data_IF_401268033194
#
_entry.id   IF_401268033194
#
_cell.length_a   1.000
_cell.length_b   1.000
_cell.length_c   1.000
_cell.angle_alpha   90.00
_cell.angle_beta   90.00
_cell.angle_gamma   90.00
#
_symmetry.space_group_name_H-M   'P 1'
#
loop_
_entity.id
_entity.type
_entity.pdbx_description
1 polymer ?
#
# COMPACT_ATOMS: atom_id res chain seq x y z
N UNK A 1 -18.76 -0.29 -3.37
CA UNK A 1 -19.57 0.52 -4.75
C UNK A 1 -19.02 -0.40 -6.21
N UNK A 2 -19.77 -0.81 -7.10
CA UNK A 2 -19.26 -1.39 -8.16
C UNK A 2 -18.37 -0.38 -9.02
N UNK A 3 -17.80 -0.59 -9.39
CA UNK A 3 -16.57 0.16 -10.40
C UNK A 3 -17.36 0.06 -11.81
N UNK A 4 -17.44 1.14 -11.99
CA UNK A 4 -18.10 1.63 -13.42
C UNK A 4 -16.99 2.07 -14.83
N UNK A 5 -17.49 0.73 -15.71
CA UNK A 5 -16.40 0.98 -16.64
C UNK A 5 -16.93 1.70 -18.42
N UNK A 6 -16.32 2.06 -18.55
CA UNK A 6 -16.49 2.35 -20.13
C UNK A 6 -16.06 1.70 -21.05
N UNK A 7 -16.96 0.57 -21.72
CA UNK A 7 -16.21 -0.30 -22.71
C UNK A 7 -16.46 0.31 -24.04
N UNK A 8 -15.76 0.52 -25.31
CA UNK A 8 -16.00 0.91 -26.46
C UNK A 8 -14.89 0.33 -27.65
N UNK A 9 -16.12 -0.78 -27.92
CA UNK A 9 -15.79 -1.87 -29.15
C UNK A 9 -16.30 -1.62 -30.24
N UNK A 10 -15.91 -2.02 -31.59
CA UNK A 10 -16.53 -1.79 -32.80
C UNK A 10 -17.67 -3.03 -32.60
N UNK A 11 -16.88 -4.28 -32.48
CA UNK A 11 -17.63 -5.29 -32.84
C UNK A 11 -18.58 -5.68 -31.70
N UNK A 12 -20.07 -4.92 -31.95
CA UNK A 12 -21.18 -5.91 -30.66
C UNK A 12 -21.41 -6.91 -30.22
N UNK A 13 -20.58 -8.02 -31.06
CA UNK A 13 -20.13 -9.58 -31.41
C UNK A 13 -19.80 -10.10 -29.98
N UNK A 14 -18.61 -8.64 -29.67
CA UNK A 14 -17.90 -8.74 -28.59
C UNK A 14 -18.25 -8.35 -27.19
N UNK A 15 -19.16 -7.51 -27.30
CA UNK A 15 -19.71 -6.60 -26.30
C UNK A 15 -20.39 -7.62 -25.50
N UNK A 16 -21.55 -8.53 -26.14
CA UNK A 16 -22.75 -8.96 -25.66
C UNK A 16 -22.01 -10.40 -25.03
N UNK A 17 -21.07 -11.13 -25.13
CA UNK A 17 -20.99 -12.37 -24.08
C UNK A 17 -20.01 -11.59 -23.26
N UNK A 18 -19.26 -10.99 -23.21
CA UNK A 18 -18.35 -10.15 -22.15
C UNK A 18 -19.99 -9.84 -20.80
N UNK A 19 -20.83 -9.11 -21.88
CA UNK A 19 -21.29 -8.46 -20.64
C UNK A 19 -22.83 -9.62 -20.11
N UNK A 20 -22.92 -10.17 -21.08
CA UNK A 20 -23.39 -11.64 -20.42
C UNK A 20 -23.06 -12.49 -19.41
N UNK A 21 -21.85 -12.86 -19.97
CA UNK A 21 -21.01 -13.13 -18.48
C UNK A 21 -20.40 -12.43 -16.98
N UNK A 22 -20.36 -11.41 -17.39
CA UNK A 22 -20.28 -10.58 -16.22
C UNK A 22 -21.67 -10.42 -15.42
N UNK A 23 -22.78 -10.24 -15.83
CA UNK A 23 -24.22 -10.00 -15.28
C UNK A 23 -24.67 -12.03 -14.57
N UNK A 24 -23.75 -12.76 -14.95
CA UNK A 24 -23.85 -13.84 -14.29
C UNK A 24 -23.01 -14.48 -13.63
N UNK A 25 -21.64 -13.66 -13.42
CA UNK A 25 -20.35 -14.16 -12.02
C UNK A 25 -20.92 -13.17 -11.65
N UNK A 26 -19.52 -13.83 -10.35
CA UNK A 26 -19.76 -13.24 -9.27
C UNK A 26 -18.55 -11.33 -9.66
N UNK A 27 -18.64 -11.17 -10.72
CA UNK A 27 -18.09 -9.81 -10.92
C UNK A 27 -18.84 -8.78 -11.13
N UNK A 28 -20.76 -9.24 -11.84
CA UNK A 28 -21.63 -8.67 -11.89
C UNK A 28 -21.55 -7.33 -10.13
N UNK A 29 -21.79 -7.68 -9.60
CA UNK A 29 -21.61 -7.26 -8.03
C UNK A 29 -20.36 -5.81 -7.89
N UNK A 30 -19.22 -6.46 -8.53
CA UNK A 30 -17.93 -6.07 -8.11
C UNK A 30 -17.56 -4.69 -9.71
N UNK A 31 -18.67 -4.82 -11.08
CA UNK A 31 -18.30 -4.08 -12.07
C UNK A 31 -19.57 -3.33 -12.73
N UNK A 32 -19.28 -2.48 -13.11
CA UNK A 32 -21.14 -2.18 -13.71
C UNK A 32 -20.41 -1.65 -15.34
N UNK A 33 -20.20 -1.96 -16.56
CA UNK A 33 -19.91 -1.78 -17.64
C UNK A 33 -21.01 -1.20 -18.34
N UNK A 34 -21.09 -0.22 -19.29
CA UNK A 34 -21.77 0.71 -20.07
C UNK A 34 -20.98 0.96 -21.33
N UNK A 35 -21.62 0.07 -22.33
CA UNK A 35 -20.73 -0.50 -23.62
C UNK A 35 -21.40 0.43 -24.58
N UNK A 36 -20.54 0.59 -25.65
CA UNK A 36 -20.61 1.26 -26.88
C UNK A 36 -19.71 1.09 -27.68
N UNK A 37 -20.70 0.53 -29.31
CA UNK A 37 -20.32 0.09 -30.88
C UNK A 37 -20.02 1.03 -31.62
N UNK A 38 -20.69 2.47 -31.18
CA UNK A 38 -20.57 4.29 -32.25
C UNK A 38 -20.00 4.96 -31.70
N UNK A 39 -18.59 5.14 -32.46
CA UNK A 39 -17.76 6.28 -32.23
C UNK A 39 -18.30 7.48 -31.42
N UNK A 40 -19.60 7.61 -32.52
CA UNK A 40 -20.53 9.10 -31.35
C UNK A 40 -21.09 9.57 -30.62
N UNK A 41 -21.10 8.33 -30.28
CA UNK A 41 -22.26 6.95 -28.99
C UNK A 41 -21.29 8.11 -27.92
N UNK A 42 -20.20 6.71 -28.09
CA UNK A 42 -18.89 6.87 -27.02
C UNK A 42 -18.39 8.29 -26.52
N UNK A 43 -18.27 9.31 -27.88
CA UNK A 43 -17.58 10.46 -27.35
C UNK A 43 -18.74 11.79 -26.75
N UNK A 44 -20.41 11.72 -27.14
CA UNK A 44 -21.05 12.17 -26.90
C UNK A 44 -21.49 12.10 -25.24
N UNK A 45 -21.45 10.54 -24.79
CA UNK A 45 -21.46 10.02 -23.31
C UNK A 45 -20.51 10.38 -22.82
N UNK A 46 -19.18 10.24 -22.78
CA UNK A 46 -17.88 10.98 -22.22
C UNK A 46 -17.92 12.19 -22.05
N UNK A 47 -18.47 12.98 -22.78
CA UNK A 47 -19.01 14.38 -23.29
C UNK A 47 -19.43 15.01 -21.36
N UNK A 48 -20.40 13.84 -21.03
CA UNK A 48 -21.52 14.72 -19.80
C UNK A 48 -20.18 14.78 -18.65
N UNK A 49 -21.40 14.67 -17.69
CA UNK A 49 -20.16 15.44 -16.32
C UNK A 49 -19.82 13.74 -15.27
N UNK A 50 -20.80 13.05 -15.86
CA UNK A 50 -20.62 11.66 -15.05
C UNK A 50 -18.94 10.80 -15.19
N UNK A 51 -18.23 11.00 -14.95
CA UNK A 51 -16.93 10.37 -15.35
C UNK A 51 -16.73 9.34 -15.10
N UNK A 52 -16.69 7.94 -15.72
CA UNK A 52 -16.26 6.85 -15.28
C UNK A 52 -14.92 6.54 -14.35
N UNK A 53 -14.55 5.15 -13.76
CA UNK A 53 -13.78 4.32 -13.13
C UNK A 53 -12.73 4.28 -13.84
N UNK A 54 -12.87 3.80 -15.08
CA UNK A 54 -11.83 3.21 -16.18
C UNK A 54 -12.80 3.30 -18.02
N UNK A 55 -11.74 3.53 -18.72
CA UNK A 55 -12.02 3.24 -19.96
C UNK A 55 -11.43 2.21 -20.85
N UNK A 56 -12.13 1.64 -21.43
CA UNK A 56 -11.13 0.32 -22.38
C UNK A 56 -11.98 0.31 -23.68
N UNK A 57 -11.28 0.10 -24.36
CA UNK A 57 -11.71 0.08 -26.16
C UNK A 57 -10.64 0.15 -26.87
N UNK A 58 -11.10 -0.50 -28.00
CA UNK A 58 -10.13 0.01 -29.14
C UNK A 58 -9.83 0.58 -29.31
N UNK A 59 -8.34 0.89 -30.54
CA UNK A 59 -7.26 2.16 -30.29
C UNK A 59 -8.24 3.08 -30.88
N UNK A 60 -8.81 3.02 -31.84
CA UNK A 60 -9.64 4.22 -32.36
C UNK A 60 -10.30 4.92 -31.75
N UNK A 61 -11.40 4.41 -30.48
CA UNK A 61 -12.33 4.86 -29.97
C UNK A 61 -11.14 5.88 -28.45
N UNK A 62 -10.02 5.27 -28.34
CA UNK A 62 -9.07 5.68 -27.15
C UNK A 62 -8.91 6.97 -27.72
N UNK A 63 -8.11 6.93 -29.01
CA UNK A 63 -7.33 7.80 -29.30
C UNK A 63 -8.20 9.16 -30.19
N UNK A 64 -9.28 9.03 -30.51
CA UNK A 64 -10.28 10.28 -30.59
C UNK A 64 -10.77 10.45 -29.47
N UNK A 65 -11.01 10.05 -28.04
CA UNK A 65 -11.27 10.68 -27.28
C UNK A 65 -9.89 11.38 -26.34
N UNK A 66 -8.94 10.90 -26.55
CA UNK A 66 -7.70 11.29 -25.77
C UNK A 66 -6.94 12.80 -26.16
N UNK A 67 -7.56 13.05 -27.92
CA UNK A 67 -7.22 14.27 -28.82
C UNK A 67 -8.23 15.34 -27.81
N UNK A 68 -9.20 14.94 -27.48
CA UNK A 68 -10.05 16.03 -26.62
C UNK A 68 -9.69 16.60 -25.42
N UNK A 69 -8.07 15.79 -25.04
CA UNK A 69 -7.77 16.68 -23.72
C UNK A 69 -7.65 16.05 -22.49
N UNK A 70 -8.83 14.85 -22.39
CA UNK A 70 -8.94 13.59 -21.65
C UNK A 70 -8.33 13.00 -20.54
N UNK A 71 -6.77 13.32 -20.28
CA UNK A 71 -6.53 12.27 -20.12
C UNK A 71 -6.33 12.13 -17.92
N UNK A 72 -7.36 12.17 -17.62
CA UNK A 72 -7.73 12.24 -16.06
C UNK A 72 -8.00 10.45 -15.67
N UNK A 73 -8.57 10.29 -16.25
CA UNK A 73 -9.81 8.57 -16.18
C UNK A 73 -8.08 7.67 -17.11
N UNK A 74 -7.72 6.72 -15.84
CA UNK A 74 -7.46 5.17 -16.37
C UNK A 74 -7.93 4.98 -17.43
N UNK A 75 -7.05 4.25 -18.22
CA UNK A 75 -7.51 3.86 -19.97
C UNK A 75 -6.37 2.61 -20.42
N UNK A 76 -7.11 1.71 -21.14
CA UNK A 76 -6.77 0.67 -22.01
C UNK A 76 -7.04 0.61 -22.95
N UNK A 77 -6.28 0.18 -24.17
CA UNK A 77 -6.65 -0.06 -25.54
C UNK A 77 -6.60 -1.51 -25.17
N UNK A 78 -7.61 -2.20 -26.25
CA UNK A 78 -7.67 -3.59 -26.36
C UNK A 78 -7.02 -4.12 -27.40
N UNK A 79 -6.01 -4.97 -27.77
CA UNK A 79 -5.28 -5.70 -28.56
C UNK A 79 -5.42 -7.08 -29.00
N UNK A 80 -6.21 -7.03 -30.28
CA UNK A 80 -5.27 -8.80 -30.98
C UNK A 80 -4.33 -9.06 -30.79
N UNK A 81 -3.99 -10.01 -30.33
CA UNK A 81 -2.57 -10.85 -29.84
C UNK A 81 -1.77 -11.10 -31.60
N UNK A 82 -0.79 -10.21 -32.18
CA UNK A 82 -0.06 -10.15 -33.38
C UNK A 82 0.31 -8.95 -33.44
N UNK A 83 -0.82 -8.00 -33.22
CA UNK A 83 -0.38 -6.85 -33.88
C UNK A 83 0.81 -6.50 -33.39
N UNK A 84 2.05 -6.33 -34.50
CA UNK A 84 3.24 -5.42 -34.17
C UNK A 84 2.79 -4.13 -33.90
N UNK A 85 3.28 -3.65 -32.85
CA UNK A 85 3.07 -1.74 -33.21
C UNK A 85 4.20 -1.88 -34.11
N UNK A 86 3.79 -1.17 -35.58
CA UNK A 86 4.56 -0.01 -35.85
C UNK A 86 5.02 0.85 -35.28
N UNK A 87 6.56 1.20 -35.20
CA UNK A 87 7.36 2.54 -34.48
C UNK A 87 6.89 3.33 -34.36
N UNK A 88 5.10 3.58 -35.16
CA UNK A 88 5.29 5.41 -35.01
C UNK A 88 4.00 5.70 -33.92
N UNK A 89 3.36 4.51 -32.95
CA UNK A 89 2.63 5.28 -31.88
C UNK A 89 3.47 5.86 -30.87
N UNK A 90 4.45 6.65 -31.07
CA UNK A 90 5.07 7.50 -29.92
C UNK A 90 3.83 8.22 -28.90
N UNK A 91 2.81 7.81 -29.01
CA UNK A 91 1.66 8.73 -28.53
C UNK A 91 0.81 8.43 -27.73
N UNK A 92 0.96 7.26 -26.91
CA UNK A 92 -0.11 6.54 -26.11
C UNK A 92 0.62 6.74 -24.62
N UNK A 93 1.17 7.76 -23.89
CA UNK A 93 2.19 7.78 -22.91
C UNK A 93 1.00 7.50 -22.04
N UNK A 94 1.02 6.60 -21.06
CA UNK A 94 -0.20 6.77 -19.42
C UNK A 94 -1.61 5.95 -19.58
N UNK A 95 -1.57 5.12 -20.97
CA UNK A 95 -2.18 4.23 -21.29
C UNK A 95 -2.08 2.49 -20.72
N UNK A 96 -2.61 1.78 -20.49
CA UNK A 96 -2.56 0.01 -20.91
C UNK A 96 -2.91 -0.93 -21.72
N UNK A 97 -2.09 -1.77 -22.12
CA UNK A 97 -2.90 -2.48 -23.07
C UNK A 97 -3.18 -3.68 -22.37
N UNK A 98 -4.47 -4.38 -23.04
CA UNK A 98 -5.04 -5.39 -22.74
C UNK A 98 -5.50 -6.36 -23.67
N UNK A 99 -5.02 -7.83 -24.01
CA UNK A 99 -5.33 -8.51 -24.67
C UNK A 99 -6.95 -8.76 -24.81
N UNK A 100 -7.09 -8.60 -25.94
CA UNK A 100 -8.84 -8.58 -26.47
C UNK A 100 -9.26 -10.27 -26.26
N UNK A 101 -8.74 -11.03 -26.87
CA UNK A 101 -9.05 -12.51 -27.01
C UNK A 101 -8.21 -13.42 -25.56
N UNK A 102 -8.98 -13.12 -24.54
CA UNK A 102 -8.26 -13.70 -23.26
C UNK A 102 -9.61 -14.71 -22.17
N UNK A 103 -9.10 -15.12 -21.21
CA UNK A 103 -10.43 -15.80 -20.77
C UNK A 103 -11.11 -15.11 -20.30
N UNK A 104 -12.24 -14.86 -19.61
CA UNK A 104 -13.17 -14.05 -19.37
C UNK A 104 -12.66 -13.40 -17.76
N UNK A 105 -12.66 -14.22 -17.10
CA UNK A 105 -12.21 -14.00 -15.70
C UNK A 105 -10.97 -13.29 -15.66
N UNK A 106 -9.92 -13.60 -16.43
CA UNK A 106 -7.96 -12.59 -16.63
C UNK A 106 -9.05 -11.44 -17.04
N UNK A 107 -9.59 -11.18 -18.57
CA UNK A 107 -10.02 -9.85 -19.17
C UNK A 107 -10.83 -9.21 -17.63
N UNK A 108 -11.45 -9.90 -16.94
CA UNK A 108 -12.58 -8.95 -16.17
C UNK A 108 -11.50 -8.14 -14.76
N UNK A 109 -10.26 -9.61 -14.54
CA UNK A 109 -9.54 -9.02 -13.58
C UNK A 109 -8.70 -8.01 -13.65
N UNK A 110 -8.33 -7.82 -15.21
CA UNK A 110 -7.75 -7.00 -15.82
C UNK A 110 -8.42 -5.41 -15.55
N UNK A 111 -9.70 -5.21 -16.26
CA UNK A 111 -10.70 -4.69 -15.52
C UNK A 111 -10.82 -3.95 -14.10
N UNK A 112 -10.82 -5.00 -13.55
CA UNK A 112 -10.76 -4.44 -12.18
C UNK A 112 -9.32 -3.80 -11.73
N UNK A 113 -8.16 -4.35 -12.68
CA UNK A 113 -6.98 -3.66 -11.95
C UNK A 113 -6.59 -2.31 -12.50
N UNK A 114 -7.13 -2.29 -13.73
CA UNK A 114 -7.56 -1.10 -14.21
C UNK A 114 -7.98 0.56 -13.69
N UNK A 115 -9.09 0.08 -12.91
CA UNK A 115 -10.08 0.45 -11.76
C UNK A 115 -9.47 1.09 -10.56
N UNK A 116 -8.68 0.00 -10.22
CA UNK A 116 -7.93 0.05 -8.81
C UNK A 116 -6.54 0.94 -9.26
N UNK A 117 -6.29 1.10 -10.17
CA UNK A 117 -5.09 2.37 -10.98
C UNK A 117 -5.72 3.42 -10.26
N UNK A 118 -6.89 4.20 -10.87
CA UNK A 118 -8.01 4.82 -10.01
C UNK A 118 -7.46 5.52 -8.86
N UNK A 119 -8.02 3.98 -7.92
CA UNK A 119 -8.24 3.96 -6.03
C UNK A 119 -6.48 3.49 -5.96
N UNK A 120 -5.06 3.55 -6.89
CA UNK A 120 -3.94 3.46 -6.74
C UNK A 120 -3.56 4.83 -6.84
N UNK A 121 -3.91 5.78 -7.57
CA UNK A 121 -4.04 7.15 -7.22
C UNK A 121 -4.99 7.33 -5.68
N UNK A 122 -3.86 6.95 -4.58
CA UNK A 122 -4.97 6.86 -3.62
C UNK A 122 -5.99 8.07 -3.29
N UNK A 123 -7.10 7.47 -3.12
CA UNK A 123 -8.37 8.75 -2.62
C UNK A 123 -7.78 7.80 -1.44
N UNK A 124 -7.54 8.47 -0.58
CA UNK A 124 -7.83 8.64 1.07
C UNK A 124 -9.04 8.68 1.47
N UNK A 125 -9.71 7.38 2.18
CA UNK A 125 -10.95 8.06 2.73
C UNK A 125 -11.22 8.85 3.45
N UNK A 126 -9.94 9.38 4.28
CA UNK A 126 -9.54 9.75 5.53
C UNK A 126 -9.15 11.60 5.06
N UNK A 127 -9.25 12.21 5.69
CA UNK A 127 -8.54 13.72 5.73
C UNK A 127 -6.95 14.08 5.77
N UNK A 128 -6.73 13.03 6.51
CA UNK A 128 -5.57 12.99 7.54
C UNK A 128 -4.62 11.48 7.27
N UNK A 129 -3.16 11.57 6.67
CA UNK A 129 -2.49 10.15 6.62
C UNK A 129 -2.33 10.10 8.00
N UNK A 130 -2.56 8.75 8.86
CA UNK A 130 -1.69 8.53 9.89
C UNK A 130 -0.26 7.22 9.43
N UNK A 131 0.30 8.57 9.99
CA UNK A 131 1.96 7.44 10.42
C UNK A 131 2.04 6.42 11.56
N UNK A 132 2.21 4.90 11.04
CA UNK A 132 2.15 4.29 12.05
C UNK A 132 3.65 3.61 11.29
N UNK A 133 4.74 3.62 12.92
CA UNK A 133 5.77 3.32 13.61
C UNK A 133 5.93 1.70 14.04
N UNK A 134 6.76 0.68 13.00
CA UNK A 134 6.95 -0.83 13.68
C UNK A 134 8.12 -0.66 14.27
N UNK A 135 8.31 -0.78 15.69
CA UNK A 135 9.72 -0.78 16.31
C UNK A 135 10.01 -1.71 17.38
N UNK A 136 10.97 -2.03 17.63
CA UNK A 136 11.48 -3.46 18.10
C UNK A 136 13.30 -2.83 18.80
N UNK A 137 13.19 -3.17 20.26
CA UNK A 137 14.40 -2.91 20.90
C UNK A 137 15.54 -4.42 20.47
N UNK A 138 14.59 -5.44 20.01
CA UNK A 138 15.71 -6.35 19.69
C UNK A 138 15.33 -6.84 17.77
N UNK A 139 16.31 -7.46 17.14
CA UNK A 139 16.57 -8.13 16.46
C UNK A 139 15.62 -8.82 16.46
N UNK A 140 14.72 -10.26 15.43
CA UNK A 140 14.06 -11.40 15.38
C UNK A 140 12.81 -11.20 16.29
N UNK A 141 12.15 -9.97 16.38
CA UNK A 141 10.99 -9.87 17.27
C UNK A 141 9.47 -10.15 16.53
N UNK A 142 9.81 -10.22 14.97
CA UNK A 142 9.18 -10.27 14.02
C UNK A 142 7.90 -9.23 13.42
N UNK A 143 9.27 -7.75 13.64
CA UNK A 143 8.82 -6.76 13.23
C UNK A 143 7.82 -6.53 11.69
N UNK A 144 8.70 -6.65 10.72
CA UNK A 144 8.85 -7.12 9.00
C UNK A 144 7.33 -8.20 9.53
N UNK A 145 6.88 -9.14 9.90
CA UNK A 145 5.85 -10.30 9.57
C UNK A 145 4.53 -9.40 10.27
N UNK A 146 4.76 -8.58 11.66
CA UNK A 146 3.58 -7.99 12.15
C UNK A 146 2.71 -6.68 11.24
N UNK A 147 4.22 -5.80 10.85
CA UNK A 147 4.04 -4.70 9.69
C UNK A 147 2.92 -5.60 8.54
N UNK A 148 3.60 -6.21 7.79
CA UNK A 148 2.60 -6.76 6.75
C UNK A 148 1.34 -7.18 6.64
N UNK A 149 1.57 -8.26 8.01
CA UNK A 149 -0.26 -8.36 8.27
C UNK A 149 -1.29 -7.26 8.44
N UNK A 150 -0.27 -6.37 9.14
CA UNK A 150 -1.49 -5.03 9.56
C UNK A 150 -1.35 -4.42 7.90
N UNK A 151 -0.42 -4.39 7.32
CA UNK A 151 -0.92 -3.89 6.07
C UNK A 151 -2.07 -4.19 5.01
N UNK A 152 -1.82 -5.45 4.99
CA UNK A 152 -2.75 -6.34 4.17
C UNK A 152 -3.96 -5.94 4.70
N UNK A 153 -4.31 -6.74 6.65
CA UNK A 153 -5.84 -6.91 7.24
C UNK A 153 -6.27 -5.35 6.99
N UNK A 154 -5.50 -3.99 6.94
CA UNK A 154 -6.04 -2.69 6.67
C UNK A 154 -6.32 -2.92 5.29
N UNK A 155 -5.40 -3.13 3.97
CA UNK A 155 -6.08 -2.70 2.97
C UNK A 155 -7.34 -3.96 2.41
N UNK A 156 -7.22 -4.95 3.25
CA UNK A 156 -8.42 -5.86 2.67
C UNK A 156 -10.35 -5.40 3.20
N UNK A 157 -9.75 -4.53 4.19
CA UNK A 157 -10.99 -3.24 4.57
C UNK A 157 -11.01 -1.96 4.46
N UNK A 158 -10.40 -1.98 2.72
CA UNK A 158 -10.28 -1.01 1.83
C UNK A 158 -9.87 0.26 2.29
N UNK A 159 -8.98 0.58 3.16
CA UNK A 159 -8.20 1.67 3.68
C UNK A 159 -6.90 1.66 2.73
N UNK A 160 -6.64 3.35 1.95
CA UNK A 160 -5.73 3.32 1.06
C UNK A 160 -3.98 3.20 2.17
N UNK A 161 -3.84 1.48 1.93
CA UNK A 161 -2.20 1.60 3.03
C UNK A 161 -1.35 1.97 2.19
N UNK A 162 -0.01 2.41 2.67
CA UNK A 162 1.50 2.40 2.17
C UNK A 162 2.01 1.61 3.42
N UNK A 163 3.03 0.43 2.70
CA UNK A 163 4.17 -0.06 3.48
C UNK A 163 5.49 0.51 2.90
N UNK A 164 6.06 1.03 3.87
CA UNK A 164 7.16 1.49 3.95
C UNK A 164 8.38 0.23 4.63
N UNK A 165 9.49 -0.03 4.09
CA UNK A 165 10.24 -0.87 4.63
C UNK A 165 11.67 0.25 4.43
N UNK A 166 12.00 0.30 5.89
CA UNK A 166 13.54 1.13 5.67
C UNK A 166 14.69 0.08 6.51
N UNK A 167 14.53 -0.94 6.75
CA UNK A 167 15.80 -1.85 7.11
C UNK A 167 16.57 -1.67 6.13
N UNK A 168 17.98 -1.52 6.93
CA UNK A 168 19.59 -1.39 5.81
C UNK A 168 19.28 -2.40 5.45
N UNK A 169 18.93 -3.60 5.39
CA UNK A 169 18.68 -5.16 4.28
C UNK A 169 17.47 -5.55 4.34
N UNK A 170 16.60 -5.33 3.46
CA UNK A 170 15.12 -5.44 3.09
C UNK A 170 15.12 -7.14 2.93
N UNK A 171 14.62 -7.42 4.23
CA UNK A 171 14.06 -8.65 4.32
C UNK A 171 12.52 -9.23 3.77
N UNK A 172 12.00 -7.84 3.67
CA UNK A 172 10.55 -8.39 2.87
C UNK A 172 10.48 -8.95 1.61
N UNK A 173 11.65 -8.97 0.38
CA UNK A 173 11.86 -9.24 -0.60
C UNK A 173 11.42 -10.64 -0.42
N UNK A 174 11.91 -11.72 0.82
CA UNK A 174 11.59 -13.40 0.68
C UNK A 174 9.92 -13.16 0.71
N UNK A 175 9.38 -12.44 1.18
CA UNK A 175 7.49 -12.83 0.61
C UNK A 175 6.75 -11.95 -0.04
N UNK A 176 7.36 -10.55 -0.31
CA UNK A 176 7.26 -9.81 -1.50
C UNK A 176 7.67 -9.75 -2.91
N UNK A 177 7.36 -10.19 -3.95
CA UNK A 177 8.06 -9.36 -5.49
C UNK A 177 7.41 -8.76 -5.79
N UNK A 178 8.47 -7.58 -6.04
CA UNK A 178 7.65 -6.31 -6.77
C UNK A 178 7.33 -7.10 -7.86
N UNK A 179 6.33 -6.02 -8.75
CA UNK A 179 5.29 -6.45 -9.69
C UNK A 179 6.81 -5.80 -11.30
N UNK A 180 6.10 -6.39 -12.23
CA UNK A 180 6.92 -6.30 -13.04
C UNK A 180 6.82 -4.78 -13.86
N UNK A 181 8.09 -4.03 -14.32
CA UNK A 181 8.13 -3.41 -14.89
C UNK A 181 8.86 -1.94 -14.48
N UNK A 182 8.75 -0.71 -15.42
CA UNK A 182 10.78 -0.25 -15.25
C UNK A 182 9.83 1.57 -14.20
N UNK A 183 9.33 0.95 -12.93
CA UNK A 183 9.32 2.21 -12.29
C UNK A 183 10.42 2.15 -11.17
N UNK A 184 10.53 3.72 -11.50
CA UNK A 184 12.26 3.85 -10.42
C UNK A 184 12.24 3.04 -9.36
N UNK A 185 13.33 2.86 -8.24
CA UNK A 185 13.32 3.05 -7.17
C UNK A 185 13.59 3.50 -6.44
N UNK A 186 13.32 3.58 -4.67
CA UNK A 186 13.00 4.61 -3.74
C UNK A 186 15.07 5.29 -4.03
N UNK A 187 15.69 4.79 -4.27
CA UNK A 187 17.37 5.54 -4.47
C UNK A 187 16.90 6.60 -5.32
N UNK A 188 15.87 6.48 -6.53
CA UNK A 188 16.03 7.71 -6.91
C UNK A 188 15.24 8.48 -6.58
N UNK A 189 14.43 8.21 -5.50
CA UNK A 189 13.40 9.00 -5.37
C UNK A 189 13.71 10.23 -3.82
N UNK A 190 15.14 9.27 -3.60
CA UNK A 190 15.66 9.81 -2.06
C UNK A 190 17.08 10.89 -2.44
N UNK A 191 17.49 10.56 -4.06
CA UNK A 191 18.57 11.66 -4.84
C UNK A 191 17.59 13.03 -5.23
N UNK A 192 16.14 12.83 -5.33
CA UNK A 192 15.50 13.57 -5.99
C UNK A 192 15.07 14.53 -4.85
N UNK A 193 14.12 14.11 -3.63
CA UNK A 193 14.44 14.66 -2.19
C UNK A 193 15.77 15.37 -2.01
N UNK A 194 16.84 14.95 -2.17
CA UNK A 194 17.97 15.74 -1.91
C UNK A 194 18.53 16.77 -3.13
N UNK A 195 18.25 16.44 -4.13
CA UNK A 195 18.41 17.60 -4.95
C UNK A 195 17.53 18.62 -4.93
N UNK A 196 15.94 18.38 -4.71
CA UNK A 196 14.81 19.45 -4.11
C UNK A 196 15.28 20.56 -3.18
N UNK A 197 16.02 20.12 -2.16
CA UNK A 197 16.57 20.45 -0.75
C UNK A 197 17.52 21.43 -1.10
N UNK A 198 18.38 21.22 -1.69
CA UNK A 198 19.55 21.97 -2.10
C UNK A 198 19.20 22.85 -3.00
N UNK A 199 17.82 23.02 -3.63
CA UNK A 199 17.88 24.24 -4.79
C UNK A 199 16.62 25.23 -3.74
N UNK A 200 16.25 24.66 -2.44
CA UNK A 200 14.91 25.48 -2.01
C UNK A 200 13.44 24.96 -1.98
N UNK A 201 13.24 23.90 -2.14
CA UNK A 201 12.43 23.24 -2.53
C UNK A 201 11.07 23.46 -3.37
N UNK A 202 11.73 24.30 -4.37
CA UNK A 202 10.55 24.90 -5.76
C UNK A 202 10.14 23.61 -6.48
N UNK A 203 11.38 22.28 -6.44
CA UNK A 203 10.31 21.43 -7.68
C UNK A 203 9.46 20.80 -6.88
N UNK A 204 8.40 20.14 -7.43
CA UNK A 204 6.97 19.19 -6.84
C UNK A 204 7.86 18.20 -7.36
N UNK A 205 8.12 16.90 -6.34
CA UNK A 205 8.28 16.00 -6.78
C UNK A 205 6.88 14.80 -6.94
N UNK A 206 6.46 14.63 -7.54
CA UNK A 206 5.75 13.59 -8.19
C UNK A 206 5.67 12.42 -7.67
N UNK A 207 5.54 12.01 -6.58
CA UNK A 207 5.53 10.87 -6.23
C UNK A 207 4.76 9.59 -6.34
N UNK A 208 3.75 9.68 -7.35
CA UNK A 208 3.24 8.04 -7.99
C UNK A 208 3.90 7.94 -8.85
N UNK A 209 4.99 8.56 -9.55
CA UNK A 209 6.06 7.43 -10.50
C UNK A 209 6.61 6.68 -9.93
N UNK A 210 7.10 6.74 -8.06
CA UNK A 210 8.30 5.56 -7.53
C UNK A 210 6.56 4.84 -7.09
N UNK A 211 5.39 5.14 -6.86
CA UNK A 211 4.72 4.07 -6.08
C UNK A 211 4.52 2.50 -7.04
N UNK A 212 4.85 1.53 -6.30
CA UNK A 212 4.29 0.07 -7.05
C UNK A 212 2.93 -0.34 -5.87
N UNK A 213 2.10 -1.40 -6.70
CA UNK A 213 1.39 -1.67 -5.55
C UNK A 213 1.66 -3.68 -5.55
N UNK A 214 1.33 -3.84 -4.22
CA UNK A 214 1.46 -5.18 -4.01
C UNK A 214 -0.07 -5.66 -3.86
N UNK A 215 0.12 -6.81 -4.90
CA UNK A 215 -1.61 -7.26 -4.83
C UNK A 215 -1.71 -7.99 -3.75
N UNK A 216 -1.07 -9.22 -2.98
CA UNK A 216 -1.20 -10.07 -1.93
C UNK A 216 -1.34 -9.15 -0.69
N UNK A 217 -0.52 -8.18 -0.54
CA UNK A 217 -0.13 -7.50 0.77
C UNK A 217 -1.31 -6.02 0.26
N UNK A 218 -2.60 -5.96 -0.17
CA UNK A 218 -3.38 -4.79 -0.73
C UNK A 218 -2.72 -3.40 -0.48
N UNK A 219 -1.43 -3.39 -1.13
CA UNK A 219 -1.25 -2.25 -0.52
C UNK A 219 -0.35 -1.60 -1.30
N UNK A 220 0.16 -0.14 -1.06
CA UNK A 220 1.69 0.68 -1.72
C UNK A 220 3.21 0.71 -1.36
N UNK A 221 3.73 0.57 -2.05
CA UNK A 221 5.03 0.38 -1.82
C UNK A 221 5.78 1.35 -2.67
N UNK A 222 7.19 1.43 -2.15
CA UNK A 222 8.45 1.94 -3.09
C UNK A 222 9.00 0.36 -3.49
N UNK A 223 9.50 0.34 -4.11
CA UNK A 223 10.67 -0.70 -4.92
C UNK A 223 11.71 -0.48 -3.90
N UNK A 224 12.34 -1.97 -3.36
CA UNK A 224 13.27 -1.45 -2.39
C UNK A 224 14.74 -1.16 -2.81
N UNK A 225 15.71 -0.67 -2.16
CA UNK A 225 16.94 -0.45 -2.19
C UNK A 225 17.81 -1.57 -2.50
N UNK A 226 18.55 -1.78 -3.46
CA UNK A 226 18.90 -2.93 -3.73
C UNK A 226 20.30 -2.86 -3.07
N UNK A 227 20.96 -1.34 -2.88
CA UNK A 227 22.44 -1.11 -2.54
C UNK A 227 22.20 -0.82 -1.57
N UNK A 228 22.68 -2.02 -0.40
CA UNK A 228 22.77 -1.70 1.39
C UNK A 228 23.63 0.01 1.81
N UNK A 229 24.44 0.38 0.54
CA UNK A 229 25.13 1.83 1.26
C UNK A 229 24.40 2.75 0.86
N UNK A 230 23.53 2.47 -0.01
CA UNK A 230 22.82 3.29 -0.19
C UNK A 230 21.54 3.89 1.10
N UNK A 231 21.04 2.50 1.42
CA UNK A 231 20.71 2.77 2.64
C UNK A 231 21.15 3.24 3.95
N UNK A 232 22.91 2.86 4.61
CA UNK A 232 23.60 2.89 4.97
C UNK A 232 23.72 4.74 5.32
N UNK A 233 23.16 5.29 3.85
CA UNK A 233 23.74 7.01 3.78
C UNK A 233 22.13 7.33 4.48
N UNK A 234 21.12 7.31 4.28
CA UNK A 234 19.82 7.83 4.39
C UNK A 234 20.28 8.67 6.45
N UNK A 235 19.95 9.75 6.22
CA UNK A 235 20.07 10.28 7.32
C UNK A 235 18.85 10.74 7.70
N UNK A 236 18.77 11.08 9.31
CA UNK A 236 17.30 11.19 10.24
C UNK A 236 16.66 12.20 9.07
N UNK A 237 16.86 13.29 8.64
CA UNK A 237 16.44 14.77 7.27
C UNK A 237 16.24 13.81 6.63
N UNK A 238 16.60 12.98 5.52
CA UNK A 238 16.21 12.42 4.78
C UNK A 238 14.85 11.56 4.93
N UNK A 239 14.97 11.26 5.79
CA UNK A 239 13.54 9.85 6.02
C UNK A 239 12.62 10.75 6.39
N UNK A 240 12.76 11.91 7.14
CA UNK A 240 11.84 12.50 7.49
C UNK A 240 11.10 13.59 6.34
N UNK A 241 11.98 14.23 5.49
CA UNK A 241 11.46 14.39 4.36
C UNK A 241 10.65 13.38 3.33
N UNK A 242 10.95 12.32 3.39
CA UNK A 242 10.13 11.30 2.58
C UNK A 242 9.05 11.07 3.20
N UNK A 243 8.95 11.16 4.62
CA UNK A 243 7.80 10.89 5.29
C UNK A 243 6.59 11.93 5.44
N UNK A 244 7.34 12.67 5.11
CA UNK A 244 6.71 14.23 4.78
C UNK A 244 6.21 14.51 3.37
N UNK A 245 6.33 13.82 2.74
CA UNK A 245 5.78 13.94 1.26
C UNK A 245 4.83 12.46 1.30
N UNK A 246 4.96 11.23 1.57
CA UNK A 246 4.16 10.76 1.89
C UNK A 246 2.92 11.35 2.76
N UNK A 247 2.95 12.15 3.58
CA UNK A 247 2.21 12.67 4.08
C UNK A 247 1.01 14.03 3.58
N UNK A 248 1.99 14.65 2.89
CA UNK A 248 1.62 15.89 1.94
C UNK A 248 0.73 15.27 1.21
N UNK A 249 0.99 14.50 0.36
CA UNK A 249 0.02 13.96 -0.88
C UNK A 249 -1.29 13.48 -0.72
N UNK A 250 -1.47 13.15 0.73
CA UNK A 250 -3.13 12.66 1.09
C UNK A 250 -3.29 11.45 0.12
N UNK A 251 -2.71 10.45 -0.11
CA UNK A 251 -2.94 9.64 -1.42
C UNK A 251 -3.31 8.46 -0.32
N UNK A 252 -2.62 8.25 0.89
CA UNK A 252 -3.13 6.81 2.09
C UNK A 252 -3.73 7.42 3.30
N UNK A 253 -4.51 6.46 3.62
CA UNK A 253 -5.43 6.87 5.16
C UNK A 253 -4.43 6.28 5.91
N UNK A 254 -3.37 5.06 5.85
CA UNK A 254 -2.55 4.53 6.91
C UNK A 254 -1.11 4.40 6.19
N UNK A 255 -0.06 4.59 6.69
CA UNK A 255 1.01 4.30 6.59
C UNK A 255 2.09 3.76 7.24
N UNK A 256 2.33 2.15 7.16
CA UNK A 256 2.94 1.72 7.63
C UNK A 256 4.62 1.56 7.83
N UNK A 257 5.27 2.14 8.71
CA UNK A 257 7.11 2.04 8.21
C UNK A 257 7.32 1.11 9.15
N UNK A 258 8.06 -0.18 8.46
CA UNK A 258 8.70 -1.18 9.14
C UNK A 258 10.42 -0.48 9.03
N UNK A 259 10.96 -0.53 10.26
CA UNK A 259 12.19 -0.21 10.79
C UNK A 259 13.56 -1.22 10.92
N UNK A 260 14.41 -0.70 10.73
CA UNK A 260 14.94 -1.76 11.27
C UNK A 260 15.92 -1.41 12.49
N UNK A 261 16.91 -1.19 13.11
CA UNK A 261 17.50 -1.43 14.26
C UNK A 261 17.25 0.33 14.85
N UNK A 262 16.63 0.55 16.50
CA UNK A 262 16.12 1.75 16.86
C UNK A 262 17.40 2.98 16.61
N UNK A 263 19.27 2.21 16.58
CA UNK A 263 19.86 3.27 16.66
C UNK A 263 20.37 3.93 15.42
N UNK A 264 19.36 3.21 14.18
CA UNK A 264 19.63 3.74 13.18
C UNK A 264 19.12 4.86 12.92
N UNK A 265 19.55 6.20 12.30
CA UNK A 265 19.28 6.99 11.94
C UNK A 265 17.74 7.39 11.36
N UNK A 266 17.07 6.28 10.48
CA UNK A 266 15.97 6.13 9.81
C UNK A 266 14.84 5.88 11.03
N UNK A 267 15.05 4.76 12.07
CA UNK A 267 14.44 4.72 13.05
C UNK A 267 14.51 5.75 14.12
N UNK A 268 14.68 6.74 14.21
CA UNK A 268 15.14 7.93 14.78
C UNK A 268 13.95 8.78 14.15
N UNK A 269 13.91 9.15 12.85
CA UNK A 269 13.43 9.66 11.91
C UNK A 269 11.65 9.63 12.37
N UNK A 270 11.51 7.83 12.14
CA UNK A 270 10.43 7.34 12.88
C UNK A 270 9.99 7.39 13.78
N UNK A 271 10.65 7.60 15.01
CA UNK A 271 10.21 8.03 16.45
C UNK A 271 10.15 9.29 16.69
N UNK A 272 10.60 10.57 15.72
CA UNK A 272 9.84 11.66 15.47
C UNK A 272 9.07 11.74 15.27
N UNK A 273 8.83 11.26 13.72
CA UNK A 273 7.58 11.87 13.08
C UNK A 273 6.04 10.99 13.18
N UNK A 274 6.62 9.63 13.56
CA UNK A 274 4.91 8.81 13.50
C UNK A 274 4.26 9.67 14.47
N UNK A 275 2.37 9.22 14.57
CA UNK A 275 1.85 9.56 15.58
C UNK A 275 1.52 8.05 16.43
N UNK A 276 1.32 6.99 16.00
CA UNK A 276 1.66 6.21 16.65
C UNK A 276 3.01 4.93 16.55
N UNK A 277 3.60 4.75 17.66
CA UNK A 277 4.77 3.81 17.45
C UNK A 277 4.14 2.02 18.11
N UNK A 278 3.96 1.16 17.11
CA UNK A 278 3.78 -0.40 18.01
C UNK A 278 5.20 -0.76 17.85
N UNK A 279 5.64 -1.11 19.66
CA UNK A 279 6.58 -2.01 19.58
C UNK A 279 6.74 -3.28 19.68
N UNK A 280 7.07 -4.09 19.24
CA UNK A 280 6.65 -5.58 19.03
C UNK A 280 8.01 -6.20 19.77
N UNK A 281 7.84 -6.37 20.49
CA UNK A 281 8.43 -7.45 21.96
C UNK A 281 8.37 -9.05 21.96
N UNK A 282 9.05 -9.52 22.04
CA UNK A 282 8.68 -10.69 22.72
C UNK A 282 8.63 -11.48 24.09
N UNK A 283 8.37 -12.45 24.78
CA UNK A 283 7.76 -12.67 25.95
C UNK A 283 9.14 -13.11 26.51
N UNK A 284 10.05 -12.62 26.11
CA UNK A 284 11.14 -13.14 27.25
C UNK A 284 12.32 -11.96 27.76
N UNK A 285 12.70 -12.02 29.29
CA UNK A 285 13.56 -10.75 29.96
C UNK A 285 14.40 -10.27 29.37
N UNK A 286 15.23 -10.95 27.81
CA UNK A 286 16.22 -9.91 27.55
C UNK A 286 15.43 -8.67 26.23
N UNK A 287 14.60 -9.52 25.42
CA UNK A 287 13.70 -8.27 25.01
C UNK A 287 12.53 -7.01 25.56
N UNK A 288 12.25 -7.60 26.77
CA UNK A 288 11.75 -6.92 28.01
C UNK A 288 13.02 -5.96 28.67
N UNK A 289 13.85 -6.29 28.73
CA UNK A 289 14.75 -5.46 29.36
C UNK A 289 15.47 -4.29 28.75
N UNK A 290 15.52 -5.06 26.83
CA UNK A 290 16.18 -4.03 25.79
C UNK A 290 14.82 -2.85 25.43
N UNK A 291 13.94 -3.06 25.28
CA UNK A 291 12.47 -2.44 25.02
C UNK A 291 12.50 -1.62 26.44
N UNK A 292 12.54 -1.73 27.64
CA UNK A 292 12.17 -0.92 28.67
C UNK A 292 13.68 0.15 29.24
N UNK A 293 14.84 -0.15 28.74
CA UNK A 293 15.92 0.66 28.51
C UNK A 293 16.11 1.61 27.60
N UNK A 294 15.34 1.20 26.05
CA UNK A 294 15.07 2.39 25.16
C UNK A 294 14.03 2.97 25.24
N UNK A 295 13.11 2.68 25.95
CA UNK A 295 11.94 3.67 26.47
C UNK A 295 12.01 4.89 27.41
N UNK A 296 13.19 4.33 28.69
CA UNK A 296 13.75 4.73 29.43
C UNK A 296 14.80 6.34 29.15
N UNK A 297 15.60 5.46 27.65
CA UNK A 297 16.90 6.35 27.69
C UNK A 297 15.90 7.77 26.46
N UNK A 298 14.85 6.86 25.67
CA UNK A 298 13.79 8.55 25.19
C UNK A 298 13.00 9.52 25.78
N UNK A 299 12.45 8.71 27.02
CA UNK A 299 12.37 9.66 28.22
C UNK A 299 13.13 10.72 29.05
N UNK A 300 14.27 10.36 28.61
CA UNK A 300 15.36 11.07 29.56
C UNK A 300 15.38 12.31 29.33
N UNK A 301 15.81 13.39 30.33
CA UNK A 301 16.08 14.40 29.48
C UNK A 301 17.67 14.69 28.81
N UNK A 302 17.79 15.80 27.91
CA UNK A 302 18.83 15.59 27.01
C UNK A 302 19.13 14.19 25.99
N UNK A 303 18.33 13.30 26.37
CA UNK A 303 18.84 12.34 25.13
C UNK A 303 18.81 12.53 23.32
N UNK A 304 18.08 13.96 23.09
CA UNK A 304 17.89 14.06 22.00
C UNK A 304 17.07 13.53 21.10
N UNK A 305 16.14 12.62 22.10
CA UNK A 305 15.72 12.01 21.67
C UNK A 305 13.70 12.53 21.55
N UNK A 306 12.61 12.53 20.72
CA UNK A 306 11.28 13.21 21.05
C UNK A 306 10.52 13.28 22.24
N UNK A 307 10.45 14.01 22.45
CA UNK A 307 10.00 14.07 24.04
C UNK A 307 8.43 13.34 23.83
N UNK A 308 7.92 12.55 24.51
CA UNK A 308 6.18 11.83 23.89
C UNK A 308 6.53 10.46 23.75
N UNK A 309 7.41 10.08 22.82
CA UNK A 309 7.89 8.57 22.65
C UNK A 309 6.48 7.96 23.39
N UNK A 310 6.86 8.10 24.53
CA UNK A 310 5.93 6.90 25.38
C UNK A 310 4.11 7.19 25.11
N UNK A 311 4.05 7.93 24.97
CA UNK A 311 2.91 8.61 24.39
C UNK A 311 2.36 7.91 23.71
N UNK A 312 3.04 7.55 22.19
CA UNK A 312 2.22 7.81 20.97
C UNK A 312 2.82 6.17 20.96
N UNK A 313 3.36 5.09 22.16
CA UNK A 313 4.07 3.66 22.16
C UNK A 313 2.73 2.95 22.56
N UNK A 314 2.54 2.18 21.91
CA UNK A 314 1.69 0.44 22.20
C UNK A 314 2.68 -0.46 21.66
N UNK A 315 2.27 -1.85 22.19
CA UNK A 315 2.90 -2.75 22.64
C UNK A 315 2.31 -4.18 22.18
N UNK A 316 2.85 -4.67 21.52
CA UNK A 316 2.40 -6.24 21.02
C UNK A 316 3.54 -6.97 21.45
N UNK A 317 2.98 -8.02 22.17
CA UNK A 317 3.91 -9.35 22.49
C UNK A 317 3.82 -10.18 20.92
N UNK A 318 4.98 -10.74 20.48
CA UNK A 318 5.00 -11.25 19.01
C UNK A 318 5.32 -12.46 19.77
N UNK A 319 5.17 -13.89 18.76
CA UNK A 319 5.45 -15.59 19.64
C UNK A 319 5.37 -15.75 20.73
N UNK A 320 3.70 -15.73 21.19
CA UNK A 320 3.40 -15.71 21.97
C UNK A 320 2.84 -17.48 21.98
N UNK A 321 3.29 -18.48 22.64
CA UNK A 321 3.30 -19.82 23.03
C UNK A 321 2.05 -20.18 23.68
N UNK A 322 0.83 -20.61 23.60
CA UNK A 322 -0.51 -21.37 24.25
C UNK A 322 0.23 -21.64 25.71
N UNK A 323 -0.38 -21.04 26.63
CA UNK A 323 -0.21 -20.89 27.87
C UNK A 323 0.83 -20.28 28.99
N UNK A 324 1.52 -19.98 27.94
CA UNK A 324 2.46 -18.52 28.84
C UNK A 324 2.07 -17.79 29.42
N UNK A 325 1.80 -17.10 30.83
CA UNK A 325 1.51 -16.08 31.22
C UNK A 325 2.34 -15.07 30.18
N UNK A 326 1.46 -14.29 29.73
CA UNK A 326 1.96 -13.06 28.97
C UNK A 326 2.23 -12.47 30.15
N UNK A 327 3.80 -11.74 30.04
CA UNK A 327 4.53 -10.84 30.86
C UNK A 327 4.02 -9.98 31.54
N UNK A 328 3.58 -9.58 32.76
CA UNK A 328 3.12 -8.31 33.09
C UNK A 328 4.27 -7.22 33.10
N UNK A 329 3.66 -6.57 32.20
CA UNK A 329 4.48 -5.25 32.06
C UNK A 329 4.47 -4.27 33.19
N UNK A 330 5.36 -3.48 33.29
CA UNK A 330 5.61 -2.55 34.24
C UNK A 330 5.10 -1.25 34.47
N UNK A 331 4.54 -0.84 35.20
CA UNK A 331 3.38 0.27 35.44
C UNK A 331 3.76 1.19 34.28
N UNK A 332 2.37 1.28 33.96
CA UNK A 332 2.22 2.52 32.61
C UNK A 332 2.65 1.87 31.28
N UNK A 333 3.07 0.48 31.13
CA UNK A 333 2.70 -0.22 30.14
C UNK A 333 1.69 -0.81 29.43
N UNK A 334 0.69 -0.58 28.79
CA UNK A 334 -0.41 -1.81 28.04
C UNK A 334 0.06 -1.98 26.89
N UNK A 335 -0.45 -3.65 26.99
CA UNK A 335 -0.08 -4.58 25.86
C UNK A 335 -1.46 -4.53 25.34
N UNK A 336 -1.28 -4.21 23.66
CA UNK A 336 -2.71 -4.02 22.82
C UNK A 336 -2.98 -5.30 22.12
N UNK A 337 -2.17 -6.11 22.08
CA UNK A 337 -1.95 -6.98 21.51
C UNK A 337 -0.93 -8.16 21.80
N UNK A 338 -1.27 -9.66 21.77
CA UNK A 338 -0.37 -10.62 22.01
C UNK A 338 -0.89 -11.74 20.88
N UNK A 339 0.16 -11.93 19.72
CA UNK A 339 0.39 -12.59 18.45
C UNK A 339 1.10 -13.94 18.70
N UNK A 340 0.04 -14.90 17.74
CA UNK A 340 0.42 -16.24 18.53
C UNK A 340 2.16 -16.65 17.17
N UNK A 341 2.28 -17.81 18.03
CA UNK A 341 3.54 -18.44 17.41
C UNK A 341 3.29 -19.19 16.50
N UNK A 342 3.05 -19.07 15.09
CA UNK A 342 2.90 -20.14 13.95
C UNK A 342 3.56 -21.13 13.37
N UNK A 343 3.61 -22.54 14.27
CA UNK A 343 4.56 -23.75 13.62
C UNK A 343 4.67 -23.61 12.37
N UNK A 344 3.54 -23.25 11.27
CA UNK A 344 3.71 -23.66 9.81
C UNK A 344 4.55 -22.90 9.17
N UNK A 345 4.63 -21.68 10.24
CA UNK A 345 5.72 -20.60 8.79
C UNK A 345 7.12 -21.19 8.66
N UNK A 346 7.73 -22.26 9.49
CA UNK A 346 8.86 -22.98 10.01
C UNK A 346 8.94 -23.83 8.29
N UNK A 347 7.81 -24.23 7.41
CA UNK A 347 7.69 -24.95 6.61
C UNK A 347 7.85 -24.63 5.47
N UNK A 348 7.74 -25.58 4.22
CA UNK A 348 7.79 -25.63 2.60
C UNK A 348 6.12 -24.39 2.61
N UNK A 349 6.21 -23.62 1.44
CA UNK A 349 5.97 -22.20 0.73
C UNK A 349 5.56 -21.24 2.05
N UNK A 350 6.52 -21.12 3.05
CA UNK A 350 6.15 -20.04 3.63
C UNK A 350 5.83 -18.35 3.33
N UNK A 351 5.66 -18.27 2.15
CA UNK A 351 5.04 -17.17 1.23
C UNK A 351 3.72 -17.20 1.41
N UNK A 352 3.29 -17.92 1.02
CA UNK A 352 1.44 -18.09 0.90
C UNK A 352 1.20 -17.94 2.07
N UNK A 353 1.58 -19.37 3.64
CA UNK A 353 1.20 -19.17 4.81
C UNK A 353 1.39 -18.07 5.73
N UNK A 354 2.30 -17.45 5.25
CA UNK A 354 2.77 -16.09 5.64
C UNK A 354 1.53 -14.92 6.63
N UNK A 355 0.88 -14.77 4.96
CA UNK A 355 0.08 -13.65 5.32
C UNK A 355 -1.16 -14.37 5.32
N UNK A 356 -1.47 -15.51 4.51
CA UNK A 356 -3.55 -16.12 5.40
C UNK A 356 -3.04 -16.76 6.22
N UNK A 357 -2.34 -16.92 7.85
CA UNK A 357 -2.89 -18.07 8.69
C UNK A 357 -4.02 -17.22 9.72
N UNK A 358 -5.11 -17.83 9.61
CA UNK A 358 -6.28 -17.27 10.12
C UNK A 358 -6.79 -17.47 11.67
N UNK A 359 -5.62 -17.77 12.28
CA UNK A 359 -5.32 -17.36 13.77
C UNK A 359 -4.40 -16.24 13.99
N UNK A 360 -3.08 -15.79 12.86
CA UNK A 360 -2.56 -14.50 12.95
C UNK A 360 -3.33 -13.42 12.67
N UNK A 361 -3.84 -13.57 11.38
CA UNK A 361 -5.02 -12.47 11.15
C UNK A 361 -6.33 -12.34 11.67
N UNK A 362 -6.68 -13.13 12.88
CA UNK A 362 -7.32 -12.71 13.66
C UNK A 362 -6.92 -12.12 14.96
N UNK A 363 -5.75 -12.41 15.62
CA UNK A 363 -5.17 -11.57 16.29
C UNK A 363 -4.56 -9.83 15.99
N UNK A 364 -3.97 -9.64 14.33
CA UNK A 364 -3.63 -8.83 13.98
C UNK A 364 -4.85 -7.78 13.81
N UNK A 365 -6.38 -8.13 13.35
CA UNK A 365 -7.67 -7.76 13.37
C UNK A 365 -8.20 -6.81 14.60
N UNK A 366 -7.60 -7.83 15.61
CA UNK A 366 -7.60 -7.00 16.68
C UNK A 366 -6.91 -5.94 17.25
N UNK A 367 -5.50 -6.46 16.95
CA UNK A 367 -4.81 -5.08 17.41
C UNK A 367 -5.07 -4.11 16.82
N UNK A 368 -5.19 -4.01 15.23
CA UNK A 368 -5.14 -3.21 14.59
C UNK A 368 -6.53 -1.92 14.98
N UNK A 369 -7.68 -3.20 15.67
CA UNK A 369 -8.76 -2.06 16.18
C UNK A 369 -8.50 -1.43 17.34
N UNK A 370 -7.49 -1.91 18.08
CA UNK A 370 -7.38 -1.36 19.46
C UNK A 370 -6.24 -0.09 19.26
N UNK A 371 -5.42 -0.37 18.40
CA UNK A 371 -4.43 0.88 18.19
C UNK A 371 -5.03 2.16 17.20
N UNK A 372 -5.34 1.59 15.71
CA UNK A 372 -5.86 2.49 14.87
C UNK A 372 -7.37 2.98 15.32
N UNK A 373 -8.26 2.32 15.93
CA UNK A 373 -9.40 3.06 16.16
C UNK A 373 -9.62 4.12 16.86
N UNK A 374 -8.79 4.44 17.90
CA UNK A 374 -8.85 5.53 18.52
C UNK A 374 -8.41 7.07 17.77
N UNK A 375 -7.93 6.66 16.69
CA UNK A 375 -7.32 7.67 15.41
C UNK A 375 -8.00 7.60 14.23
N UNK A 376 -8.64 6.55 13.97
CA UNK A 376 -9.55 6.29 13.12
C UNK A 376 -10.92 5.95 13.29
N UNK A 377 -11.94 6.78 14.29
CA UNK A 377 -13.06 6.43 14.49
C UNK A 377 -13.83 5.21 13.83
N UNK A 378 -14.56 4.64 13.53
CA UNK A 378 -15.79 4.31 12.66
C UNK A 378 -15.31 3.39 11.49
N UNK A 379 -13.63 3.02 11.18
CA UNK A 379 -13.35 2.46 10.13
C UNK A 379 -13.40 0.68 10.56
N UNK A 380 -13.36 0.57 11.74
CA UNK A 380 -13.99 -0.87 12.36
C UNK A 380 -15.16 -1.69 12.38
N UNK A 381 -16.21 -0.74 12.43
CA UNK A 381 -17.69 -0.83 12.69
C UNK A 381 -18.47 -0.25 11.21
N UNK A 382 -18.17 -0.61 10.26
CA UNK A 382 -18.59 -0.39 9.07
C UNK A 382 -19.69 0.42 9.19
N UNK A 383 -19.57 1.59 9.98
CA UNK A 383 -20.90 3.05 9.62
C UNK A 383 -20.14 4.33 8.80
N UNK A 384 -18.49 3.79 8.94
CA UNK A 384 -18.59 5.00 8.15
C UNK A 384 -18.20 5.37 6.94
N UNK A 385 -18.31 4.53 5.93
CA UNK A 385 -18.44 4.34 4.51
C UNK A 385 -20.07 4.37 3.95
N UNK A 386 -20.73 4.90 4.64
CA UNK A 386 -22.38 5.19 4.30
C UNK A 386 -22.92 6.32 4.48
N UNK A 387 -22.05 7.78 5.01
CA UNK A 387 -23.14 8.74 4.71
C UNK A 387 -21.88 9.89 3.51
#
# INVERSE_FOLDING_TARGET
>A
MAARIVLAVRESQYIEPLLHYLHHSEYGEMLRITAFSRLDAFIEFMRGEDMPDAVVGDVTFIEAWLVEGRNKVPWAVLSEEGAYLSRSSKSLAGGIMIAKYQALPSLLGAFLQLCEVKRARGSSVLDETLLLGIVSSSGNTGKTTVAMNMAKQLGEMGLSVFYLNLESVDSSGLFLRPPAGDTPGLERLLYEIKASRDKGGADTIDLGQYVIRYDHLRSAAFRPIINVKEMLQMTTQDTLDLLGLLVAERNFDVVIVDTGSIEEERAKAVLHKCGILLWVVRNDEVSIHKTMRWLSHCNAPNSGMPSQVMDKSRFAVNFAADGLEVWAPPEGITVEGVLPYIPSWTLQHREELFLNSPQFQREILQLCKQIIEPSLPQVFTGKGLHE
#
